data_IF_720967773063
#
_entry.id   IF_720967773063
#
_cell.length_a   1.000
_cell.length_b   1.000
_cell.length_c   1.000
_cell.angle_alpha   90.00
_cell.angle_beta   90.00
_cell.angle_gamma   90.00
#
_symmetry.space_group_name_H-M   'P 1'
#
loop_
_entity.id
_entity.type
_entity.pdbx_description
1 polymer ?
#
# COMPACT_ATOMS: atom_id res chain seq x y z
N UNK A 1 15.66 -3.19 9.24
CA UNK A 1 15.40 -1.59 8.87
C UNK A 1 14.38 -1.93 7.56
N UNK A 2 13.46 -0.85 7.24
CA UNK A 2 12.24 -0.95 6.60
C UNK A 2 12.97 -0.47 5.10
N UNK A 3 14.29 0.41 5.31
CA UNK A 3 14.94 0.99 3.92
C UNK A 3 15.45 0.24 3.42
N UNK A 4 15.93 -1.52 4.09
CA UNK A 4 17.02 -2.35 3.71
C UNK A 4 16.02 -3.28 3.04
N UNK A 5 14.57 -3.29 2.78
CA UNK A 5 14.01 -4.41 2.43
C UNK A 5 12.89 -3.52 1.27
N UNK A 6 12.17 -2.52 1.48
CA UNK A 6 11.71 -1.77 0.71
C UNK A 6 12.40 -0.78 -0.59
N UNK A 7 12.53 -0.60 -1.80
CA UNK A 7 12.93 0.72 -2.28
C UNK A 7 12.14 2.16 -1.87
N UNK A 8 13.11 3.31 -1.91
CA UNK A 8 12.70 3.90 -1.60
C UNK A 8 10.87 5.10 -1.88
N UNK A 9 10.06 4.45 -0.95
CA UNK A 9 8.52 5.08 -1.35
C UNK A 9 8.23 6.22 -1.34
N UNK A 10 7.20 6.44 -1.97
CA UNK A 10 6.64 8.49 -1.69
C UNK A 10 5.52 8.34 -1.79
N UNK A 11 4.82 9.05 -1.77
CA UNK A 11 3.86 9.23 -1.10
C UNK A 11 2.36 8.76 -1.97
N UNK A 12 1.34 8.06 -1.31
CA UNK A 12 -0.06 8.07 -2.19
C UNK A 12 0.77 6.28 -3.00
N UNK A 13 1.90 6.00 -2.74
CA UNK A 13 2.33 4.54 -3.38
C UNK A 13 1.23 3.78 -2.60
N UNK A 14 1.09 2.75 -2.93
CA UNK A 14 -0.47 1.82 -2.46
C UNK A 14 0.48 0.35 -1.74
N UNK A 15 0.04 0.26 -0.82
CA UNK A 15 0.28 -0.85 -0.19
C UNK A 15 -0.84 -1.72 -0.09
N UNK A 16 -0.34 -3.27 -0.58
CA UNK A 16 -1.61 -3.87 -0.25
C UNK A 16 -1.00 -5.74 0.53
N UNK A 17 -1.62 -5.82 1.15
CA UNK A 17 -1.41 -7.25 2.21
C UNK A 17 -2.06 -8.39 1.65
N UNK A 18 -1.27 -9.31 2.09
CA UNK A 18 -1.81 -10.74 1.55
C UNK A 18 -2.70 -11.44 2.71
N UNK A 19 -4.14 -11.06 2.24
CA UNK A 19 -5.36 -11.95 3.31
C UNK A 19 -5.09 -13.43 3.69
N UNK A 20 -5.73 -13.60 4.31
CA UNK A 20 -5.88 -15.09 4.74
C UNK A 20 -7.41 -15.85 5.26
N UNK A 21 -7.28 -16.66 5.41
CA UNK A 21 -8.39 -17.57 5.57
C UNK A 21 -9.75 -17.33 4.21
N UNK A 22 -11.04 -17.35 4.92
CA UNK A 22 -12.13 -17.32 4.42
C UNK A 22 -12.32 -15.98 3.19
N UNK A 23 -11.83 -14.85 3.86
CA UNK A 23 -11.83 -13.58 3.02
C UNK A 23 -10.58 -13.87 1.82
N UNK A 24 -9.67 -14.62 2.08
CA UNK A 24 -8.99 -14.98 0.91
C UNK A 24 -9.70 -15.75 -0.66
N UNK A 25 -10.35 -16.92 0.11
CA UNK A 25 -10.99 -17.49 -0.57
C UNK A 25 -11.97 -16.95 -1.30
N UNK A 26 -13.09 -15.91 -0.45
CA UNK A 26 -14.21 -15.35 -1.08
C UNK A 26 -13.11 -14.27 -2.36
N UNK A 27 -12.14 -13.33 -2.02
CA UNK A 27 -11.57 -12.82 -2.96
C UNK A 27 -10.71 -13.58 -4.03
N UNK A 28 -10.41 -14.65 -4.33
CA UNK A 28 -9.70 -15.37 -5.03
C UNK A 28 -10.83 -15.99 -6.30
N UNK A 29 -12.16 -16.63 -5.39
CA UNK A 29 -13.02 -16.86 -6.09
C UNK A 29 -14.56 -16.32 -6.80
N UNK A 30 -15.14 -15.18 -5.76
CA UNK A 30 -16.52 -14.85 -6.08
C UNK A 30 -16.44 -13.18 -6.44
N UNK A 31 -15.10 -12.51 -6.73
CA UNK A 31 -14.90 -10.75 -7.11
C UNK A 31 -13.72 -11.16 -7.95
N UNK A 32 -13.50 -10.04 -8.67
CA UNK A 32 -12.77 -9.16 -10.20
C UNK A 32 -11.92 -8.32 -9.35
N UNK A 33 -10.66 -8.21 -9.54
CA UNK A 33 -9.59 -8.75 -10.16
C UNK A 33 -9.77 -10.08 -9.05
N UNK A 34 -9.34 -11.60 -9.51
CA UNK A 34 -8.72 -12.54 -8.74
C UNK A 34 -7.71 -11.96 -7.82
N UNK A 35 -7.70 -11.84 -6.59
CA UNK A 35 -6.22 -11.52 -5.89
C UNK A 35 -5.85 -11.90 -4.69
N UNK A 36 -4.93 -12.23 -4.25
CA UNK A 36 -4.77 -12.94 -3.01
C UNK A 36 -4.55 -11.18 -2.23
N UNK A 37 -4.55 -10.45 -2.51
CA UNK A 37 -4.54 -8.96 -2.00
C UNK A 37 -5.99 -8.59 -1.54
N UNK A 38 -6.09 -8.27 -0.10
CA UNK A 38 -7.49 -8.37 0.49
C UNK A 38 -7.61 -6.82 1.48
N UNK A 39 -6.52 -6.04 1.96
CA UNK A 39 -6.41 -5.15 2.84
C UNK A 39 -5.41 -3.77 1.78
N UNK A 40 -5.74 -2.74 2.07
CA UNK A 40 -5.31 -1.72 1.26
C UNK A 40 -5.07 -0.68 2.12
N UNK A 41 -3.37 -0.05 1.14
CA UNK A 41 -3.35 1.45 2.24
C UNK A 41 -2.57 2.46 1.46
N UNK A 42 -2.42 4.03 1.82
CA UNK A 42 -1.46 4.69 1.47
C UNK A 42 -0.44 4.74 1.90
N UNK A 43 0.64 4.81 1.53
CA UNK A 43 1.55 5.16 2.04
C UNK A 43 2.23 6.89 2.05
N UNK A 44 2.31 6.99 3.47
CA UNK A 44 2.06 8.75 3.76
C UNK A 44 4.06 9.05 3.92
N UNK A 45 4.38 10.27 5.02
CA UNK A 45 5.60 10.59 5.08
C UNK A 45 6.76 9.50 5.39
N UNK A 46 7.79 9.76 5.11
CA UNK A 46 9.03 8.70 5.79
C UNK A 46 9.54 9.10 7.07
N UNK A 47 9.82 8.42 8.30
CA UNK A 47 10.41 8.72 9.62
C UNK A 47 11.40 8.37 9.25
N UNK A 48 12.76 9.62 9.68
CA UNK A 48 14.02 9.03 9.50
C UNK A 48 14.65 8.45 10.87
N UNK A 49 13.93 8.70 11.90
CA UNK A 49 14.34 8.34 13.29
C UNK A 49 13.47 6.71 13.91
N UNK A 50 13.00 6.43 13.31
CA UNK A 50 12.64 5.24 13.29
C UNK A 50 12.33 4.27 12.08
N UNK A 51 13.33 4.44 11.10
CA UNK A 51 13.29 3.77 9.88
C UNK A 51 12.04 3.34 9.36
N UNK A 52 10.69 3.78 8.80
CA UNK A 52 9.37 3.35 8.99
C UNK A 52 8.48 4.95 7.88
N UNK A 53 7.41 4.51 7.48
CA UNK A 53 6.66 4.92 6.89
C UNK A 53 5.19 4.90 7.39
N UNK A 54 4.66 6.27 7.61
CA UNK A 54 3.36 6.45 8.22
C UNK A 54 2.48 5.79 7.23
N UNK A 55 1.58 5.23 7.35
CA UNK A 55 0.27 4.96 6.12
C UNK A 55 -1.08 5.34 6.47
N UNK A 56 -1.98 5.63 5.59
CA UNK A 56 -3.43 5.81 6.02
C UNK A 56 -4.08 4.30 5.18
N UNK A 57 -4.92 3.98 5.95
CA UNK A 57 -5.58 2.76 5.80
C UNK A 57 -7.10 2.83 6.59
N UNK A 58 -7.91 1.60 5.78
CA UNK A 58 -8.72 1.48 6.35
C UNK A 58 -9.56 0.20 7.09
N UNK A 59 -9.36 0.57 8.29
CA UNK A 59 -9.47 -1.06 9.28
C UNK A 59 -11.03 -1.45 9.63
N UNK A 60 -11.09 -2.11 10.21
CA UNK A 60 -12.79 -2.43 10.83
C UNK A 60 -13.76 -1.24 11.46
N UNK A 61 -12.78 -0.50 12.12
CA UNK A 61 -13.19 0.51 13.31
C UNK A 61 -12.95 1.74 12.61
N UNK A 62 -13.15 2.35 11.19
CA UNK A 62 -12.87 3.39 10.28
C UNK A 62 -11.49 3.55 9.69
N UNK A 63 -11.16 4.66 9.52
CA UNK A 63 -10.18 5.36 8.84
C UNK A 63 -9.11 5.42 9.85
N UNK A 64 -7.98 5.49 9.94
CA UNK A 64 -7.00 5.21 10.48
C UNK A 64 -5.36 5.91 9.92
N UNK A 65 -5.02 6.32 10.57
CA UNK A 65 -3.61 6.38 10.20
C UNK A 65 -2.58 5.15 11.58
N UNK A 66 -1.18 4.71 10.63
CA UNK A 66 -0.52 3.73 11.42
C UNK A 66 0.69 3.79 10.52
N UNK A 67 1.38 3.00 11.29
CA UNK A 67 2.91 2.58 10.44
C UNK A 67 2.91 1.49 9.77
N UNK A 68 4.01 1.55 8.79
CA UNK A 68 4.32 -0.26 7.27
C UNK A 68 5.24 -1.05 8.61
N UNK A 69 5.73 -0.67 9.60
CA UNK A 69 5.92 -1.46 10.26
C UNK A 69 4.99 -2.35 11.02
N UNK A 70 3.68 -2.18 11.21
CA UNK A 70 2.44 -2.60 11.98
C UNK A 70 2.59 -3.95 10.70
N UNK A 71 2.73 -4.51 9.52
CA UNK A 71 2.47 -5.11 8.21
C UNK A 71 3.61 -6.14 8.69
N UNK A 72 3.69 -7.16 8.25
CA UNK A 72 5.18 -7.90 7.73
C UNK A 72 5.79 -8.03 6.17
N UNK A 73 6.39 -7.50 6.33
CA UNK A 73 7.20 -6.93 4.87
C UNK A 73 7.06 -8.22 3.52
N UNK A 74 6.55 -9.75 4.28
CA UNK A 74 6.74 -10.60 3.08
C UNK A 74 5.00 -10.96 2.47
N UNK A 75 4.26 -9.80 3.27
CA UNK A 75 2.83 -9.99 3.60
C UNK A 75 2.58 -8.73 2.56
N UNK A 76 3.31 -8.17 2.71
CA UNK A 76 3.48 -6.77 1.70
C UNK A 76 3.68 -6.65 0.14
N UNK A 77 2.71 -6.46 -0.76
CA UNK A 77 3.25 -5.42 -1.85
C UNK A 77 2.98 -4.22 -2.50
N UNK A 78 3.98 -3.49 -3.02
CA UNK A 78 3.87 -2.01 -3.28
C UNK A 78 3.67 -1.64 -4.44
N UNK A 79 2.31 -0.79 -5.28
CA UNK A 79 2.19 -0.29 -5.92
C UNK A 79 2.30 0.90 -6.60
N UNK A 80 2.97 1.68 -7.31
CA UNK A 80 2.90 2.96 -7.92
C UNK A 80 2.32 3.11 -8.92
N UNK A 81 1.36 4.12 -9.11
CA UNK A 81 0.84 4.43 -10.31
C UNK A 81 1.56 5.07 -10.95
N UNK A 82 1.83 4.61 -12.61
CA UNK A 82 2.54 5.04 -13.94
C UNK A 82 1.62 6.11 -14.40
N UNK A 83 1.25 7.62 -13.63
CA UNK A 83 0.49 8.09 -15.11
C UNK A 83 1.09 8.43 -16.41
N UNK A 84 2.25 7.48 -16.78
CA UNK A 84 3.06 8.58 -18.15
C UNK A 84 3.03 9.29 -18.07
N UNK A 85 3.72 10.45 -18.25
CA UNK A 85 4.21 11.85 -18.81
C UNK A 85 2.33 11.68 -20.44
N UNK A 86 1.69 12.32 -19.17
CA UNK A 86 0.80 12.57 -20.33
C UNK A 86 1.25 13.93 -21.07
N UNK A 87 1.30 14.01 -22.18
CA UNK A 87 1.59 15.29 -22.70
C UNK A 87 0.96 16.84 -22.59
N UNK A 88 -0.49 16.29 -22.83
CA UNK A 88 -1.13 17.46 -22.33
C UNK A 88 -1.43 17.90 -21.14
N UNK A 89 -0.55 17.50 -19.87
CA UNK A 89 -0.41 17.74 -18.30
C UNK A 89 0.87 18.93 -18.14
N UNK A 90 1.50 19.49 -19.39
CA UNK A 90 2.25 20.76 -19.20
C UNK A 90 1.74 22.11 -19.27
N UNK A 91 0.61 21.98 -19.46
CA UNK A 91 -0.05 23.54 -19.06
C UNK A 91 -0.86 23.80 -17.57
N UNK A 92 -0.33 23.10 -16.35
CA UNK A 92 -0.17 23.77 -15.50
C UNK A 92 0.64 23.77 -13.96
N UNK A 93 1.61 23.21 -14.75
CA UNK A 93 2.97 24.55 -13.53
C UNK A 93 2.91 25.21 -14.10
#
# INVERSE_FOLDING_TARGET
MLSEIYPRLFRADIGATRGKGPLLWFSKNLIEPKTDRVHFFLIGEYLPWDDDYVILEAIGKGIAVGRLSFYKPEDVEIYRVNIGRDPKMKELQ
#
